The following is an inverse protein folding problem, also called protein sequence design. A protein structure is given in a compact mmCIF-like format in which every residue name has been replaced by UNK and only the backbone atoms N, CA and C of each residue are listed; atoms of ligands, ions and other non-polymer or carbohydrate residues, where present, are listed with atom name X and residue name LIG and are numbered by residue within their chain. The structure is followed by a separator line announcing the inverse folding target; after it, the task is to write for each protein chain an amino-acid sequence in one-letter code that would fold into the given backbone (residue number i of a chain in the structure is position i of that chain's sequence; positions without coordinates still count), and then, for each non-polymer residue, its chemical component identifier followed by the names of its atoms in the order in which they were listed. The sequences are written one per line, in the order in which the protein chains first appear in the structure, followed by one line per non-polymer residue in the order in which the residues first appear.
data_IF_979959227174
#
_entry.id   IF_979959227174
#
_cell.length_a   1.000
_cell.length_b   1.000
_cell.length_c   1.000
_cell.angle_alpha   90.00
_cell.angle_beta   90.00
_cell.angle_gamma   90.00
#
_symmetry.space_group_name_H-M   'P 1'
#
loop_
_entity.id
_entity.type
_entity.pdbx_description
1 polymer ?
#
# COMPACT_ATOMS: atom_id res chain seq x y z
N UNK A 1 34.32 -37.30 -11.29
CA UNK A 1 33.20 -37.94 -10.55
C UNK A 1 32.26 -36.51 -10.42
N UNK A 2 31.55 -36.29 -11.51
CA UNK A 2 30.56 -35.45 -11.28
C UNK A 2 29.25 -35.60 -10.72
N UNK A 3 28.96 -34.91 -9.67
CA UNK A 3 27.98 -35.47 -8.76
C UNK A 3 26.54 -34.43 -9.54
N UNK A 4 25.07 -35.16 -9.49
CA UNK A 4 23.80 -34.43 -10.11
C UNK A 4 23.66 -33.08 -9.51
N UNK A 5 23.82 -32.17 -10.48
CA UNK A 5 23.37 -30.87 -9.86
C UNK A 5 22.11 -30.40 -9.55
N UNK A 6 21.69 -29.75 -8.69
CA UNK A 6 20.24 -29.68 -8.22
C UNK A 6 19.45 -29.00 -8.86
N UNK A 7 17.64 -29.71 -8.67
CA UNK A 7 16.34 -29.13 -9.78
C UNK A 7 16.57 -27.96 -9.75
N UNK A 8 16.76 -26.89 -10.48
CA UNK A 8 16.50 -25.52 -10.49
C UNK A 8 14.90 -25.28 -11.21
N UNK A 9 13.88 -25.37 -10.07
CA UNK A 9 12.79 -25.02 -10.37
C UNK A 9 12.39 -23.97 -10.87
N UNK A 10 11.91 -23.77 -11.71
CA UNK A 10 11.64 -22.92 -12.62
C UNK A 10 10.74 -21.68 -11.76
N UNK A 11 10.43 -20.57 -11.42
CA UNK A 11 9.07 -19.88 -10.71
C UNK A 11 8.25 -20.27 -11.79
N UNK A 12 7.57 -20.17 -12.69
CA UNK A 12 6.68 -20.84 -13.52
C UNK A 12 5.83 -21.39 -12.86
N UNK A 13 6.45 -22.86 -12.50
CA UNK A 13 5.81 -24.55 -11.76
C UNK A 13 5.35 -24.38 -10.23
N UNK A 14 5.55 -23.19 -10.07
CA UNK A 14 4.64 -22.86 -8.66
C UNK A 14 3.10 -22.37 -8.94
N UNK A 15 2.78 -21.65 -9.97
CA UNK A 15 1.81 -21.01 -10.17
C UNK A 15 0.45 -21.90 -10.38
N UNK A 16 0.98 -23.22 -10.52
CA UNK A 16 -0.27 -24.36 -10.99
C UNK A 16 -0.43 -25.25 -9.13
N UNK A 17 0.33 -25.03 -8.20
CA UNK A 17 0.33 -25.69 -7.33
C UNK A 17 -0.52 -24.59 -6.24
N UNK A 18 -1.05 -23.76 -6.39
CA UNK A 18 -1.32 -22.59 -5.33
C UNK A 18 -2.99 -23.17 -5.42
N UNK A 19 -3.85 -23.83 -4.23
CA UNK A 19 -4.98 -24.53 -4.38
C UNK A 19 -5.82 -23.64 -3.64
N UNK A 20 -5.04 -22.91 -2.61
CA UNK A 20 -6.55 -21.52 -2.11
C UNK A 20 -5.59 -20.46 -1.70
N UNK A 21 -6.23 -19.04 -2.19
CA UNK A 21 -5.56 -17.80 -1.28
C UNK A 21 -6.82 -17.76 -0.29
N UNK A 22 -6.08 -17.11 0.91
CA UNK A 22 -7.31 -17.03 2.15
C UNK A 22 -6.83 -16.29 3.02
N UNK A 23 -7.53 -15.50 3.72
CA UNK A 23 -7.37 -14.67 5.03
C UNK A 23 -7.33 -15.04 6.35
N UNK A 24 -6.47 -14.76 7.12
CA UNK A 24 -6.96 -14.72 8.97
C UNK A 24 -7.08 -13.75 9.41
N UNK A 25 -7.91 -13.45 10.58
CA UNK A 25 -8.21 -12.44 11.16
C UNK A 25 -6.54 -12.04 12.64
N UNK A 26 -6.31 -10.95 12.50
CA UNK A 26 -4.84 -10.93 13.42
C UNK A 26 -5.68 -9.79 14.07
N UNK A 27 -4.35 -9.44 14.96
CA UNK A 27 -4.55 -7.91 15.98
C UNK A 27 -4.80 -6.70 15.54
N UNK A 28 -4.67 -6.12 14.47
CA UNK A 28 -4.90 -5.11 13.69
C UNK A 28 -5.03 -5.37 12.07
N UNK A 29 -5.88 -6.48 11.64
CA UNK A 29 -5.91 -6.86 10.39
C UNK A 29 -6.04 -7.85 9.87
N UNK A 30 -6.21 -7.78 8.42
CA UNK A 30 -6.12 -9.80 7.74
C UNK A 30 -4.45 -10.04 7.41
N UNK A 31 -4.44 -11.16 7.55
CA UNK A 31 -2.81 -11.84 7.04
C UNK A 31 -3.44 -12.67 6.26
N UNK A 32 -3.12 -12.47 5.01
CA UNK A 32 -3.30 -13.24 3.95
C UNK A 32 -2.15 -14.52 3.54
N UNK A 33 -2.42 -15.44 2.94
CA UNK A 33 -2.26 -16.94 3.19
C UNK A 33 -2.41 -17.27 1.50
N UNK A 34 -1.20 -18.13 1.31
CA UNK A 34 -1.86 -19.01 0.04
C UNK A 34 -1.09 -20.59 0.37
N UNK A 35 -2.08 -21.58 -0.01
CA UNK A 35 -1.85 -23.22 0.32
C UNK A 35 -1.43 -23.94 -1.09
N UNK A 36 -0.40 -24.25 -0.93
CA UNK A 36 0.41 -24.97 -1.64
C UNK A 36 0.14 -26.27 -1.57
N UNK A 37 -0.27 -27.59 -3.17
CA UNK A 37 -0.22 -28.55 -2.80
C UNK A 37 1.46 -29.06 -2.60
N UNK A 38 2.10 -29.37 -2.35
CA UNK A 38 3.56 -30.12 -2.68
C UNK A 38 3.28 -31.65 -3.86
N UNK A 39 4.41 -31.75 -4.48
CA UNK A 39 4.81 -32.43 -5.72
C UNK A 39 4.61 -33.85 -4.46
N UNK A 40 4.63 -35.28 -4.77
CA UNK A 40 4.40 -36.21 -4.23
C UNK A 40 6.43 -36.75 -4.11
N UNK A 41 6.93 -36.43 -4.94
CA UNK A 41 8.32 -36.16 -4.72
C UNK A 41 8.76 -35.83 -3.45
N UNK A 42 8.35 -34.64 -3.44
CA UNK A 42 8.94 -33.49 -1.45
C UNK A 42 8.41 -33.76 -0.40
N UNK A 43 7.13 -35.56 -0.45
CA UNK A 43 6.96 -35.62 0.65
C UNK A 43 5.19 -35.41 0.37
N UNK A 44 4.79 -35.15 -0.53
CA UNK A 44 2.99 -34.38 -0.69
C UNK A 44 2.67 -33.50 0.16
N UNK A 45 1.46 -33.78 0.30
CA UNK A 45 0.20 -32.74 1.64
C UNK A 45 0.64 -31.15 1.04
N UNK A 46 -0.05 -30.52 1.76
CA UNK A 46 -0.31 -28.98 1.46
C UNK A 46 -0.06 -27.87 2.58
N UNK A 47 0.85 -27.03 2.03
CA UNK A 47 1.90 -25.97 3.33
C UNK A 47 1.18 -24.52 2.41
N UNK A 48 0.80 -24.36 3.68
CA UNK A 48 0.30 -22.69 3.84
C UNK A 48 1.63 -22.05 4.27
N UNK A 49 1.49 -20.99 3.21
CA UNK A 49 2.70 -20.38 3.15
C UNK A 49 2.06 -17.96 3.26
N UNK A 50 2.39 -17.80 4.19
CA UNK A 50 2.38 -16.29 4.32
C UNK A 50 2.56 -15.22 2.80
N UNK A 51 1.66 -14.90 1.92
CA UNK A 51 2.36 -14.26 0.77
C UNK A 51 3.20 -12.82 0.93
N UNK A 52 3.24 -12.37 1.85
CA UNK A 52 3.80 -11.01 2.04
C UNK A 52 4.70 -11.39 3.23
N UNK A 53 5.39 -11.99 3.74
CA UNK A 53 6.45 -11.83 4.40
C UNK A 53 7.43 -13.50 4.38
N UNK A 54 8.54 -13.68 5.07
CA UNK A 54 9.35 -14.87 4.80
C UNK A 54 10.03 -14.71 6.49
N UNK A 55 10.71 -15.75 6.81
CA UNK A 55 11.16 -15.61 8.76
C UNK A 55 12.19 -14.54 8.60
N UNK A 56 12.77 -14.29 8.08
CA UNK A 56 14.25 -13.03 8.46
C UNK A 56 12.84 -11.74 8.39
N UNK A 57 11.84 -11.83 7.88
CA UNK A 57 10.97 -10.16 7.48
C UNK A 57 10.59 -10.87 9.29
N UNK A 58 10.16 -11.69 9.94
CA UNK A 58 9.81 -12.18 10.92
C UNK A 58 10.87 -11.54 11.84
N UNK A 59 11.81 -12.38 11.96
CA UNK A 59 12.83 -11.57 12.50
C UNK A 59 12.93 -10.17 13.09
N UNK A 60 12.92 -9.56 11.55
CA UNK A 60 13.20 -8.13 11.68
C UNK A 60 11.69 -7.30 12.08
N UNK A 61 10.52 -7.90 12.03
CA UNK A 61 9.57 -7.37 12.17
C UNK A 61 9.33 -6.49 11.15
N UNK A 62 9.92 -6.91 9.81
CA UNK A 62 9.79 -5.92 8.89
C UNK A 62 8.43 -6.64 8.36
N UNK A 63 7.38 -5.31 7.77
CA UNK A 63 5.99 -5.50 6.93
C UNK A 63 6.17 -5.18 5.91
N UNK A 64 6.45 -5.99 4.83
CA UNK A 64 7.09 -5.50 3.34
C UNK A 64 5.82 -5.15 3.06
N UNK A 65 4.64 -5.30 3.47
CA UNK A 65 3.31 -4.80 2.51
C UNK A 65 3.36 -3.04 3.24
N UNK A 66 3.76 -2.75 4.05
CA UNK A 66 3.94 -1.01 4.47
C UNK A 66 4.69 -0.29 3.69
N UNK A 67 5.62 -0.83 3.05
CA UNK A 67 6.99 -1.06 2.46
C UNK A 67 7.00 -0.38 1.06
N UNK A 68 5.21 -1.01 0.12
CA UNK A 68 4.94 -1.09 -0.83
C UNK A 68 4.44 0.43 -1.14
N UNK A 69 5.48 1.11 -2.08
CA UNK A 69 4.98 2.16 -2.51
C UNK A 69 3.93 2.25 -3.67
N UNK A 70 3.07 3.02 -3.47
CA UNK A 70 1.97 2.73 -4.96
C UNK A 70 2.45 3.25 -6.26
N UNK A 71 3.90 4.52 -6.18
CA UNK A 71 4.31 4.76 -7.20
C UNK A 71 6.17 4.73 -6.65
N UNK A 72 6.92 3.74 -7.39
CA UNK A 72 8.18 3.27 -7.27
C UNK A 72 8.82 4.85 -7.28
N UNK A 73 9.87 4.79 -7.22
CA UNK A 73 10.96 6.05 -7.72
C UNK A 73 11.54 6.26 -8.86
N UNK A 74 11.53 4.81 -9.79
CA UNK A 74 12.02 4.21 -10.72
C UNK A 74 11.07 4.47 -11.85
N UNK A 75 9.52 5.40 -11.60
CA UNK A 75 8.60 5.73 -11.96
C UNK A 75 8.62 6.88 -12.95
N UNK A 76 8.65 7.32 -13.84
CA UNK A 76 9.36 8.33 -14.42
C UNK A 76 8.00 9.38 -13.83
N UNK A 77 6.82 9.54 -13.12
CA UNK A 77 6.25 10.60 -12.81
C UNK A 77 6.56 10.30 -11.28
N UNK A 78 7.15 9.74 -10.58
CA UNK A 78 7.39 9.91 -9.32
C UNK A 78 8.12 11.37 -9.23
N UNK A 79 9.84 11.72 -9.88
CA UNK A 79 10.07 13.26 -9.39
C UNK A 79 9.04 14.08 -9.08
N UNK A 80 8.01 13.88 -9.86
CA UNK A 80 7.01 15.14 -10.22
C UNK A 80 5.87 15.16 -8.82
N UNK A 81 5.53 13.91 -8.50
CA UNK A 81 4.46 13.73 -7.37
C UNK A 81 5.35 13.78 -6.09
N UNK A 82 6.45 13.32 -6.30
CA UNK A 82 7.18 13.11 -4.57
C UNK A 82 7.55 14.49 -4.66
N UNK A 83 7.50 15.27 -5.05
CA UNK A 83 7.74 17.30 -4.79
C UNK A 83 7.32 17.38 -4.28
N UNK A 84 5.60 17.14 -4.51
CA UNK A 84 4.63 17.83 -3.85
C UNK A 84 3.92 17.23 -2.15
N UNK A 85 4.99 16.25 -2.31
CA UNK A 85 4.72 15.40 -0.86
C UNK A 85 4.36 16.15 0.28
N UNK A 86 5.13 16.90 0.63
CA UNK A 86 5.08 17.68 1.95
C UNK A 86 4.06 18.63 1.60
N UNK A 87 3.18 19.18 0.65
CA UNK A 87 1.56 19.85 0.45
C UNK A 87 0.74 19.49 0.40
N UNK A 88 1.05 17.95 0.12
CA UNK A 88 -0.06 17.08 0.67
C UNK A 88 -0.27 16.24 2.54
N UNK A 89 0.68 16.41 2.86
CA UNK A 89 0.98 16.03 4.17
C UNK A 89 0.29 16.82 5.15
N UNK A 90 1.05 18.09 4.53
CA UNK A 90 0.19 19.70 5.24
C UNK A 90 -0.95 19.71 4.99
N UNK A 91 -1.42 19.47 4.29
CA UNK A 91 -3.16 19.99 3.55
C UNK A 91 -4.25 18.84 4.58
N UNK A 92 -4.02 17.70 4.66
CA UNK A 92 -4.34 16.19 5.29
C UNK A 92 -4.24 16.54 6.46
N UNK A 93 -2.68 17.36 7.10
CA UNK A 93 -2.78 17.58 8.93
C UNK A 93 -3.64 18.67 9.46
N UNK A 94 -3.94 19.57 7.98
CA UNK A 94 -4.47 20.69 8.39
C UNK A 94 -6.08 20.26 8.45
N UNK A 95 -6.36 19.36 7.74
CA UNK A 95 -7.78 18.41 7.56
C UNK A 95 -8.20 17.84 8.91
N UNK A 96 -6.95 17.19 9.19
CA UNK A 96 -7.03 16.43 10.63
C UNK A 96 -6.99 17.05 12.30
N UNK A 97 -6.52 18.39 12.46
CA UNK A 97 -6.63 19.46 13.23
C UNK A 97 -7.80 20.13 13.04
N UNK A 98 -8.55 19.85 11.85
CA UNK A 98 -9.93 20.17 12.00
C UNK A 98 -11.23 19.19 12.58
N UNK A 99 -11.07 18.25 12.97
CA UNK A 99 -11.36 16.73 13.49
C UNK A 99 -11.72 16.87 15.19
N UNK A 100 -12.49 16.85 15.71
CA UNK A 100 -13.03 17.05 16.88
C UNK A 100 -12.92 15.72 17.97
N UNK A 101 -11.84 15.87 18.21
CA UNK A 101 -10.48 14.60 19.08
C UNK A 101 -10.66 13.42 17.91
N UNK A 102 -10.14 13.81 16.98
CA UNK A 102 -9.73 13.08 15.79
C UNK A 102 -11.00 12.41 15.69
N UNK A 103 -12.10 12.62 15.44
CA UNK A 103 -13.36 12.29 14.93
C UNK A 103 -14.05 12.79 13.88
N UNK A 104 -14.37 12.01 12.58
CA UNK A 104 -14.81 12.33 11.42
C UNK A 104 -15.62 13.32 11.68
N UNK A 105 -15.93 14.63 11.29
CA UNK A 105 -17.16 15.32 11.18
C UNK A 105 -18.68 14.49 10.83
N UNK A 106 -18.54 13.42 9.94
CA UNK A 106 -19.89 13.31 9.93
C UNK A 106 -20.12 11.63 9.85
N UNK A 107 -20.89 10.79 10.14
CA UNK A 107 -20.93 9.22 10.00
C UNK A 107 -21.09 9.01 8.99
N UNK A 108 -20.77 7.66 8.09
CA UNK A 108 -20.89 6.84 7.21
C UNK A 108 -20.21 7.41 6.03
N UNK A 109 -19.84 6.26 5.06
CA UNK A 109 -18.66 6.57 4.53
C UNK A 109 -18.95 7.74 3.21
N UNK A 110 -20.34 7.72 2.74
CA UNK A 110 -20.73 8.77 1.51
C UNK A 110 -20.52 10.41 2.17
N UNK A 111 -20.93 10.22 3.55
CA UNK A 111 -20.59 11.54 4.02
C UNK A 111 -19.02 12.21 4.42
N UNK A 112 -18.65 11.42 4.99
CA UNK A 112 -17.09 11.56 4.90
C UNK A 112 -16.50 11.95 3.57
N UNK A 113 -16.72 11.19 2.50
CA UNK A 113 -16.01 11.69 1.17
C UNK A 113 -16.40 12.74 0.29
N UNK A 114 -18.26 13.32 1.17
CA UNK A 114 -18.50 14.95 0.82
C UNK A 114 -17.54 15.45 1.05
N UNK A 115 -17.16 15.51 2.79
CA UNK A 115 -16.42 16.11 3.65
C UNK A 115 -14.69 16.30 2.76
N UNK A 116 -14.29 15.18 2.64
CA UNK A 116 -13.05 14.96 1.87
C UNK A 116 -12.94 15.86 0.40
N UNK A 117 -13.90 15.41 -0.97
CA UNK A 117 -13.77 16.21 -1.65
C UNK A 117 -14.30 17.97 -1.84
N UNK A 118 -15.17 18.36 -0.52
CA UNK A 118 -15.62 19.52 -0.16
C UNK A 118 -14.02 20.51 0.25
N UNK A 119 -13.33 19.30 1.04
CA UNK A 119 -12.09 20.09 1.54
C UNK A 119 -11.16 20.47 0.87
N UNK A 120 -10.97 19.36 -0.59
CA UNK A 120 -10.05 19.41 -1.47
C UNK A 120 -10.67 20.71 -2.88
N UNK A 121 -12.19 20.67 -2.71
CA UNK A 121 -12.20 22.11 -3.59
C UNK A 121 -12.36 22.75 -3.00
N UNK A 122 -12.14 23.35 -1.85
CA UNK A 122 -11.92 24.97 -1.39
C UNK A 122 -10.55 24.88 -1.36
N UNK A 123 -9.80 23.89 -1.25
CA UNK A 123 -7.80 24.74 -0.81
C UNK A 123 -7.23 24.78 -2.30
N UNK A 124 -7.92 24.41 -3.09
CA UNK A 124 -7.33 23.86 -4.70
C UNK A 124 -8.08 25.66 -4.93
N UNK A 125 -9.28 26.07 -4.74
CA UNK A 125 -9.80 27.12 -4.97
C UNK A 125 -9.24 28.25 -4.39
N UNK A 126 -8.82 28.19 -2.99
CA UNK A 126 -8.30 29.03 -2.30
C UNK A 126 -6.46 29.01 -3.10
N UNK A 127 -5.65 28.28 -3.66
CA UNK A 127 -4.98 28.36 -3.90
C UNK A 127 -5.03 29.15 -5.05
N UNK A 128 -5.69 28.76 -6.11
CA UNK A 128 -6.17 29.56 -7.06
C UNK A 128 -6.68 31.16 -7.03
N UNK A 129 -7.34 31.15 -6.50
CA UNK A 129 -7.55 32.77 -5.98
C UNK A 129 -6.41 33.65 -5.68
N UNK A 130 -5.43 32.86 -4.65
CA UNK A 130 -3.97 33.34 -4.49
C UNK A 130 -3.01 33.43 -5.48
N UNK A 131 -3.18 32.52 -6.42
CA UNK A 131 -2.08 32.86 -7.66
C UNK A 131 -2.75 33.90 -8.08
N UNK A 132 -3.78 33.70 -9.14
CA UNK A 132 -4.60 34.87 -9.45
C UNK A 132 -4.25 36.16 -9.03
N UNK A 133 -4.37 36.29 -7.68
CA UNK A 133 -3.92 37.91 -7.13
C UNK A 133 -2.35 38.24 -6.86
N UNK A 134 -1.61 37.14 -6.64
CA UNK A 134 -0.35 37.44 -6.85
C UNK A 134 0.32 38.01 -8.21
N UNK A 135 -0.12 37.12 -9.37
CA UNK A 135 -0.20 37.67 -10.60
C UNK A 135 -0.30 39.29 -11.59
N UNK A 136 -1.60 39.59 -10.16
CA UNK A 136 -2.15 40.59 -10.66
C UNK A 136 -1.83 42.06 -9.90
N UNK A 137 -1.02 41.58 -8.90
CA UNK A 137 -0.10 42.48 -8.02
C UNK A 137 1.33 42.33 -8.49
N UNK A 138 1.68 41.65 -9.14
CA UNK A 138 3.08 41.55 -9.79
C UNK A 138 3.31 42.13 -11.43
N UNK A 139 2.30 42.55 -11.88
CA UNK A 139 1.79 43.07 -13.43
C UNK A 139 1.89 44.56 -13.07
#
# INVERSE_FOLDING_TARGET
MSGPSPPTASCSSLRSLASRTHRNADKGGYRWYNDYRLPEQLGGGVVTVRLHGNAEDGVRRFNRAENVRAIPPDDPGFPELFRRRNDAESINRALEDTLWLGRAHSLGHRRQLLNLLGYALMVNSLALSRHRRSAYLAA
#
